data_IF_644051619049
#
_entry.id   IF_644051619049
#
_cell.length_a   1.000
_cell.length_b   1.000
_cell.length_c   1.000
_cell.angle_alpha   90.00
_cell.angle_beta   90.00
_cell.angle_gamma   90.00
#
_symmetry.space_group_name_H-M   'P 1'
#
loop_
_entity.id
_entity.type
_entity.pdbx_description
1 polymer ?
#
# COMPACT_ATOMS: atom_id res chain seq x y z
N UNK A 1 -14.74 10.07 8.05
CA UNK A 1 -14.13 10.73 8.92
C UNK A 1 -15.13 11.05 9.85
N UNK A 2 -15.18 10.89 11.33
CA UNK A 2 -15.85 11.87 12.24
C UNK A 2 -15.03 13.01 12.58
N UNK A 3 -15.43 14.25 12.43
CA UNK A 3 -15.07 15.51 12.64
C UNK A 3 -14.35 16.14 13.36
N UNK A 4 -15.58 15.22 14.54
CA UNK A 4 -15.25 15.31 16.15
C UNK A 4 -14.29 14.46 16.53
N UNK A 5 -13.85 13.56 16.03
CA UNK A 5 -12.38 12.73 16.58
C UNK A 5 -11.27 13.77 15.84
N UNK A 6 -11.33 14.72 14.66
CA UNK A 6 -10.36 15.06 14.62
C UNK A 6 -10.07 16.48 15.24
N UNK A 7 -10.80 17.56 15.86
CA UNK A 7 -11.08 18.39 16.95
C UNK A 7 -10.43 18.06 17.96
N UNK A 8 -10.93 16.21 18.44
CA UNK A 8 -10.49 16.31 20.51
C UNK A 8 -9.13 15.61 19.82
N UNK A 9 -8.31 15.09 18.62
CA UNK A 9 -7.35 14.69 18.60
C UNK A 9 -6.35 15.99 18.51
N UNK A 10 -6.30 17.13 18.34
CA UNK A 10 -5.85 18.39 18.27
C UNK A 10 -4.95 18.29 16.78
N UNK A 11 -5.21 17.62 15.88
CA UNK A 11 -4.91 17.61 14.62
C UNK A 11 -4.76 18.49 13.86
N UNK A 12 -4.38 18.99 13.02
CA UNK A 12 -4.05 20.42 12.44
C UNK A 12 -5.11 19.95 10.86
N UNK A 13 -5.08 20.88 10.45
CA UNK A 13 -5.89 20.97 9.03
C UNK A 13 -4.97 20.19 7.84
N UNK A 14 -3.78 20.17 8.19
CA UNK A 14 -2.96 20.04 7.33
C UNK A 14 -1.90 18.66 8.02
N UNK A 15 -2.48 17.53 7.27
CA UNK A 15 -1.75 16.04 8.25
C UNK A 15 -0.78 15.70 7.47
N UNK A 16 0.11 14.86 7.90
CA UNK A 16 1.14 13.74 7.57
C UNK A 16 0.35 11.95 7.78
N UNK A 17 0.13 11.33 6.52
CA UNK A 17 -0.32 9.83 6.72
C UNK A 17 0.71 8.90 6.28
N UNK A 18 0.22 7.74 6.73
CA UNK A 18 0.97 6.71 6.34
C UNK A 18 -0.15 5.56 5.51
N UNK A 19 0.24 4.99 4.81
CA UNK A 19 -1.14 4.66 3.77
C UNK A 19 -0.33 3.35 3.18
N UNK A 20 -1.39 2.10 3.44
CA UNK A 20 -0.62 0.78 3.32
C UNK A 20 -1.95 -0.20 2.34
N UNK A 21 -1.51 -0.88 1.41
CA UNK A 21 -2.69 -1.52 1.24
C UNK A 21 -2.30 -2.77 1.27
N UNK A 22 -3.69 -3.64 1.95
CA UNK A 22 -3.44 -5.29 2.03
C UNK A 22 -3.89 -6.24 1.42
N UNK A 23 -3.93 -6.64 0.54
CA UNK A 23 -4.87 -7.90 -0.47
C UNK A 23 -5.37 -9.48 0.27
N UNK A 24 -6.01 -9.59 0.19
CA UNK A 24 -7.07 -11.02 0.23
C UNK A 24 -6.10 -12.10 -0.70
N UNK A 25 -4.76 -12.64 -0.35
CA UNK A 25 -4.04 -13.48 -1.05
C UNK A 25 -5.03 -14.72 -0.62
N UNK A 26 -6.08 -15.41 -1.11
CA UNK A 26 -7.00 -16.56 -0.64
C UNK A 26 -5.77 -18.17 -0.64
N UNK A 27 -5.53 -18.50 0.36
CA UNK A 27 -3.84 -19.34 0.87
C UNK A 27 -3.97 -20.07 -0.20
N UNK A 28 -4.10 -20.24 -1.19
CA UNK A 28 -2.98 -21.26 -2.24
C UNK A 28 -1.81 -20.52 -2.48
N UNK A 29 -0.56 -21.18 -1.41
CA UNK A 29 0.79 -20.29 -0.98
C UNK A 29 1.92 -21.57 -2.42
N UNK A 30 0.65 -22.35 -3.17
CA UNK A 30 1.65 -24.03 -3.64
C UNK A 30 1.15 -23.63 -5.31
N UNK A 31 0.31 -22.57 -5.93
CA UNK A 31 0.68 -22.34 -7.22
C UNK A 31 1.41 -21.99 -7.88
N UNK A 32 2.72 -22.64 -8.12
CA UNK A 32 4.02 -22.47 -9.02
C UNK A 32 3.36 -22.18 -10.51
N UNK A 33 2.50 -22.97 -10.45
CA UNK A 33 1.85 -23.34 -11.86
C UNK A 33 1.01 -22.02 -12.19
N UNK A 34 1.32 -21.52 -13.11
CA UNK A 34 -0.08 -20.74 -14.21
C UNK A 34 -0.59 -19.83 -13.40
N UNK A 35 -0.34 -18.79 -12.95
CA UNK A 35 -1.66 -17.87 -12.61
C UNK A 35 -1.80 -17.66 -11.74
N UNK A 36 -0.90 -16.84 -10.55
CA UNK A 36 -1.76 -16.64 -9.17
C UNK A 36 -2.75 -16.00 -9.39
N UNK A 37 -3.82 -16.84 -8.67
CA UNK A 37 -5.67 -16.27 -8.51
C UNK A 37 -4.95 -14.61 -7.97
N UNK A 38 -5.81 -14.03 -8.80
CA UNK A 38 -5.68 -12.31 -8.76
C UNK A 38 -6.03 -12.35 -7.20
N UNK A 39 -5.53 -11.44 -6.41
CA UNK A 39 -6.80 -11.05 -5.17
C UNK A 39 -8.43 -10.27 -5.66
N UNK A 40 -9.22 -11.35 -4.50
CA UNK A 40 -10.63 -10.76 -4.87
C UNK A 40 -10.88 -9.30 -4.08
N UNK A 41 -10.13 -9.07 -2.75
CA UNK A 41 -10.45 -7.80 -2.14
C UNK A 41 -8.88 -7.38 -1.60
N UNK A 42 -8.97 -5.83 -1.53
CA UNK A 42 -8.25 -5.55 -1.04
C UNK A 42 -8.63 -3.89 -0.12
N UNK A 43 -7.70 -4.36 1.13
CA UNK A 43 -8.19 -3.39 2.24
C UNK A 43 -7.01 -2.19 1.99
N UNK A 44 -6.93 -0.80 2.22
CA UNK A 44 -6.24 0.54 2.30
C UNK A 44 -6.25 0.73 3.10
N UNK A 45 -5.94 1.42 3.94
CA UNK A 45 -5.98 2.23 5.10
C UNK A 45 -4.93 3.48 5.51
N UNK A 46 -5.11 4.53 5.78
CA UNK A 46 -4.41 5.68 5.95
C UNK A 46 -4.63 5.92 7.05
N UNK A 47 -3.33 6.14 7.78
CA UNK A 47 -3.31 6.49 9.61
C UNK A 47 -2.33 7.65 9.76
N UNK A 48 -2.53 8.58 10.34
CA UNK A 48 -1.83 9.89 10.54
C UNK A 48 -0.89 9.38 11.38
N UNK A 49 0.51 10.20 11.33
CA UNK A 49 1.29 9.91 11.90
C UNK A 49 2.00 11.23 12.80
N UNK A 50 1.69 12.48 12.97
CA UNK A 50 1.94 13.26 13.81
C UNK A 50 1.74 13.30 15.14
N UNK A 51 0.37 12.69 15.85
CA UNK A 51 0.29 12.36 17.19
C UNK A 51 0.96 11.24 17.87
N UNK A 52 1.57 10.29 16.78
CA UNK A 52 2.33 9.31 17.51
C UNK A 52 1.38 8.52 17.97
N UNK A 53 0.39 8.72 18.07
CA UNK A 53 -1.43 7.27 18.23
C UNK A 53 -1.63 6.56 17.07
N UNK A 54 -1.15 6.97 15.89
CA UNK A 54 -1.53 6.32 14.44
C UNK A 54 -2.81 6.05 14.29
N UNK A 55 -3.89 7.22 14.59
CA UNK A 55 -5.35 7.16 14.38
C UNK A 55 -5.49 6.54 12.49
N UNK A 56 -6.27 5.81 12.63
CA UNK A 56 -6.82 5.69 10.82
C UNK A 56 -7.74 6.73 10.51
N UNK A 57 -7.43 7.30 10.12
CA UNK A 57 -8.76 8.70 9.49
C UNK A 57 -9.12 8.16 8.40
N UNK A 58 -8.72 7.26 7.22
CA UNK A 58 -9.50 6.60 6.33
C UNK A 58 -9.48 5.40 6.41
N UNK A 59 -10.23 4.67 5.71
CA UNK A 59 -9.78 3.47 4.95
C UNK A 59 -10.94 2.86 3.40
N UNK A 60 -10.64 1.89 2.71
CA UNK A 60 -11.30 1.29 1.47
C UNK A 60 -11.04 0.27 1.14
N UNK A 61 -12.02 -0.16 1.14
CA UNK A 61 -11.82 -1.69 0.60
C UNK A 61 -12.23 -1.97 -0.96
N UNK A 62 -11.61 -2.58 -1.60
CA UNK A 62 -12.10 -2.78 -3.15
C UNK A 62 -12.43 -4.36 -2.80
N UNK A 63 -13.66 -5.14 -3.62
CA UNK A 63 -13.96 -6.30 -3.60
C UNK A 63 -15.10 -6.76 -4.43
N UNK A 64 -14.20 -7.69 -5.06
CA UNK A 64 -15.16 -8.71 -6.28
C UNK A 64 -16.21 -9.24 -6.14
N UNK A 65 -16.20 -9.75 -4.62
CA UNK A 65 -16.56 -11.15 -4.18
C UNK A 65 -18.12 -10.88 -4.22
N UNK A 66 -19.18 -11.15 -4.54
CA UNK A 66 -20.73 -10.45 -4.33
C UNK A 66 -21.16 -12.01 -4.54
N UNK A 67 -21.52 -12.75 -3.36
CA UNK A 67 -22.27 -13.90 -2.84
C UNK A 67 -23.20 -14.64 -3.24
N UNK A 68 -24.21 -13.07 -2.85
CA UNK A 68 -25.88 -12.71 -3.51
C UNK A 68 -25.76 -12.53 -5.06
N UNK A 69 -24.98 -11.89 -5.75
CA UNK A 69 -25.07 -11.92 -7.27
C UNK A 69 -24.62 -13.90 -7.99
N UNK A 70 -23.52 -14.22 -7.20
CA UNK A 70 -23.00 -15.40 -7.37
C UNK A 70 -24.85 -16.40 -7.21
N UNK A 71 -25.19 -16.15 -6.43
CA UNK A 71 -26.71 -17.02 -5.81
C UNK A 71 -27.47 -17.03 -7.26
N UNK A 72 -27.60 -15.72 -7.53
CA UNK A 72 -28.97 -15.34 -8.64
C UNK A 72 -28.48 -15.81 -10.08
N UNK A 73 -27.09 -15.86 -10.04
CA UNK A 73 -26.76 -16.13 -11.28
C UNK A 73 -26.69 -17.92 -11.38
N UNK A 74 -26.78 -18.16 -10.53
CA UNK A 74 -26.43 -20.20 -10.49
C UNK A 74 -28.03 -20.49 -10.53
N UNK A 75 -29.11 -19.46 -9.96
CA UNK A 75 -30.39 -19.29 -10.52
C UNK A 75 -30.89 -19.67 -11.55
N UNK A 76 -30.04 -18.76 -12.75
CA UNK A 76 -30.39 -18.51 -13.87
C UNK A 76 -30.69 -17.06 -13.82
N UNK A 77 -30.15 -16.07 -13.15
CA UNK A 77 -30.84 -14.57 -13.77
C UNK A 77 -29.18 -14.18 -14.18
N UNK A 78 -29.55 -14.15 -15.15
CA UNK A 78 -28.38 -13.53 -16.62
C UNK A 78 -28.56 -12.02 -15.83
N UNK A 79 -29.37 -10.90 -15.75
CA UNK A 79 -29.21 -9.80 -15.30
C UNK A 79 -28.85 -9.66 -13.92
N UNK A 80 -28.27 -10.33 -13.28
CA UNK A 80 -27.71 -10.12 -12.06
C UNK A 80 -25.87 -10.02 -11.98
N UNK A 81 -25.63 -8.54 -12.80
CA UNK A 81 -24.44 -8.52 -12.96
C UNK A 81 -24.19 -7.48 -12.02
N UNK A 82 -22.35 -7.59 -11.33
CA UNK A 82 -22.25 -7.26 -10.23
C UNK A 82 -20.73 -6.33 -10.83
N UNK A 83 -20.53 -4.84 -10.47
CA UNK A 83 -20.82 -4.37 -8.46
C UNK A 83 -21.84 -3.68 -8.89
N UNK A 84 -22.62 -3.27 -7.71
CA UNK A 84 -24.17 -2.40 -7.72
C UNK A 84 -25.00 -3.41 -8.22
N UNK A 85 -25.20 -4.16 -9.19
CA UNK A 85 -26.33 -4.00 -9.86
C UNK A 85 -27.61 -4.68 -9.88
N UNK A 86 -27.67 -5.33 -8.39
CA UNK A 86 -28.84 -5.43 -7.54
C UNK A 86 -28.39 -5.54 -5.84
N UNK A 87 -29.44 -5.58 -5.59
CA UNK A 87 -30.15 -5.40 -4.18
C UNK A 87 -29.08 -5.94 -3.13
N UNK A 88 -28.30 -5.03 -2.43
CA UNK A 88 -27.44 -6.00 -1.08
C UNK A 88 -26.14 -6.42 -2.19
N UNK A 89 -25.85 -5.95 -3.01
CA UNK A 89 -24.85 -6.15 -3.53
C UNK A 89 -23.80 -5.55 -2.66
N UNK A 90 -22.23 -6.08 -2.58
CA UNK A 90 -21.49 -5.79 -1.79
C UNK A 90 -20.16 -5.69 -2.56
N UNK A 91 -19.98 -6.04 -3.99
CA UNK A 91 -18.90 -6.15 -4.71
C UNK A 91 -18.78 -4.31 -5.03
N UNK A 92 -17.67 -4.04 -5.47
CA UNK A 92 -17.34 -2.58 -5.73
C UNK A 92 -16.58 -2.64 -6.84
N UNK A 93 -16.28 -3.68 -7.20
CA UNK A 93 -14.96 -3.77 -8.28
C UNK A 93 -15.48 -4.93 -9.35
N UNK A 94 -15.27 -4.67 -10.31
CA UNK A 94 -15.65 -6.22 -11.68
C UNK A 94 -14.94 -7.02 -11.63
N UNK A 95 -15.45 -8.21 -11.57
CA UNK A 95 -14.72 -9.82 -11.57
C UNK A 95 -13.84 -9.60 -12.40
N UNK A 96 -13.60 -9.35 -13.82
CA UNK A 96 -12.36 -8.91 -14.99
C UNK A 96 -11.77 -7.85 -14.68
N UNK A 97 -11.88 -6.63 -13.55
CA UNK A 97 -11.35 -5.57 -13.85
C UNK A 97 -9.84 -6.37 -12.12
N UNK A 98 -8.53 -5.22 -12.60
CA UNK A 98 -7.62 -5.76 -11.62
C UNK A 98 -7.85 -4.83 -10.15
N UNK A 99 -7.63 -4.66 -9.20
CA UNK A 99 -8.15 -4.48 -7.41
C UNK A 99 -6.54 -3.05 -8.22
N UNK A 100 -6.75 -2.15 -8.00
CA UNK A 100 -6.26 -0.46 -8.22
C UNK A 100 -5.54 -0.10 -7.20
N UNK A 101 -4.48 0.01 -6.64
CA UNK A 101 -3.71 1.04 -5.44
C UNK A 101 -4.26 2.48 -6.03
N UNK A 102 -4.09 2.78 -7.15
CA UNK A 102 -4.60 3.99 -7.71
C UNK A 102 -5.86 4.70 -7.19
N UNK A 103 -6.88 4.01 -7.33
CA UNK A 103 -8.14 3.96 -7.02
C UNK A 103 -8.53 3.83 -6.18
N UNK A 104 -8.03 2.70 -5.15
CA UNK A 104 -7.61 2.81 -3.31
C UNK A 104 -7.37 4.38 -2.71
N UNK A 105 -6.08 4.96 -3.40
CA UNK A 105 -5.62 6.16 -3.11
C UNK A 105 -6.50 7.51 -3.63
N UNK A 106 -7.08 7.71 -4.40
CA UNK A 106 -8.18 8.54 -5.21
C UNK A 106 -9.47 7.78 -3.86
N UNK A 107 -9.89 7.23 -3.52
CA UNK A 107 -10.81 7.12 -2.80
C UNK A 107 -10.51 7.70 -0.95
N UNK A 108 -9.47 6.89 -1.17
CA UNK A 108 -8.53 7.80 0.70
C UNK A 108 -8.53 9.24 0.67
N UNK A 109 -7.77 9.84 -0.42
CA UNK A 109 -7.97 10.99 -0.81
C UNK A 109 -9.30 11.59 -1.03
N UNK A 110 -10.61 11.85 -1.42
CA UNK A 110 -11.49 12.38 -1.43
C UNK A 110 -12.18 12.24 0.26
N UNK A 111 -11.66 11.12 0.83
CA UNK A 111 -12.71 10.98 1.95
C UNK A 111 -11.88 12.24 2.96
N UNK A 112 -10.38 12.06 3.22
CA UNK A 112 -9.85 13.38 3.76
C UNK A 112 -10.20 14.23 3.35
N UNK A 113 -10.39 14.51 2.18
CA UNK A 113 -10.28 16.30 1.50
C UNK A 113 -12.40 16.46 1.93
N UNK A 114 -13.00 15.67 1.93
CA UNK A 114 -14.36 15.58 2.32
C UNK A 114 -14.68 15.99 3.71
N UNK A 115 -13.69 15.54 4.69
CA UNK A 115 -13.62 15.54 6.00
C UNK A 115 -12.74 17.44 6.74
N UNK A 116 -12.79 17.89 5.22
CA UNK A 116 -11.85 19.31 5.10
C UNK A 116 -10.47 19.26 5.37
N UNK A 117 -9.99 17.83 5.50
CA UNK A 117 -8.24 18.10 5.86
C UNK A 117 -7.70 18.05 5.13
N UNK A 118 -6.31 18.54 4.60
CA UNK A 118 -5.63 18.38 3.68
C UNK A 118 -4.08 16.92 4.11
N UNK A 119 -3.49 17.02 3.19
CA UNK A 119 -2.59 16.05 3.33
C UNK A 119 -1.11 16.67 3.02
N UNK A 120 -0.20 17.01 3.73
CA UNK A 120 1.27 17.63 3.53
C UNK A 120 1.74 16.40 3.42
N UNK A 121 2.10 15.03 3.85
CA UNK A 121 2.88 14.26 3.28
C UNK A 121 2.31 12.97 3.34
N UNK A 122 2.76 11.93 2.41
CA UNK A 122 2.11 10.34 2.25
C UNK A 122 3.36 9.89 2.21
N UNK A 123 2.87 8.91 3.36
CA UNK A 123 4.31 8.09 3.79
C UNK A 123 3.47 6.12 2.71
N UNK A 124 4.17 5.95 1.78
CA UNK A 124 3.87 4.59 1.05
C UNK A 124 5.21 3.92 0.97
N UNK A 125 4.57 2.57 0.72
CA UNK A 125 5.65 1.77 0.50
C UNK A 125 6.37 2.01 -1.02
N UNK A 126 7.24 1.24 -1.60
CA UNK A 126 7.76 1.45 -3.26
C UNK A 126 7.18 2.00 -4.12
N UNK A 127 5.61 1.81 -4.01
CA UNK A 127 4.59 2.11 -4.91
C UNK A 127 4.28 3.76 -5.39
N UNK A 128 4.01 3.94 -5.94
CA UNK A 128 4.17 5.34 -6.06
C UNK A 128 2.06 5.67 -6.49
N UNK A 129 1.97 4.70 -6.87
CA UNK A 129 0.74 4.47 -7.58
C UNK A 129 -0.36 4.67 -6.65
N UNK A 130 -0.68 4.37 -5.13
CA UNK A 130 -1.54 4.77 -3.80
C UNK A 130 -1.29 6.09 -3.76
N UNK A 131 0.23 7.36 -3.79
CA UNK A 131 0.27 8.22 -3.63
C UNK A 131 -0.47 8.90 -4.67
N UNK A 132 0.15 8.78 -5.84
CA UNK A 132 -0.51 9.68 -6.93
C UNK A 132 -2.33 9.38 -6.85
N UNK A 133 -3.00 8.84 -6.62
CA UNK A 133 -4.75 8.47 -6.14
C UNK A 133 -4.55 9.32 -5.00
N UNK A 134 -4.08 9.17 -4.09
CA UNK A 134 -4.06 10.47 -2.86
C UNK A 134 -4.10 11.88 -3.20
N UNK A 135 -3.10 11.80 -3.88
CA UNK A 135 -2.11 13.75 -4.27
C UNK A 135 -3.40 13.85 -5.04
N UNK A 136 -3.90 13.51 -6.30
CA UNK A 136 -4.86 13.99 -6.80
C UNK A 136 -6.20 14.28 -6.58
N UNK A 137 -6.84 13.36 -5.74
CA UNK A 137 -8.31 13.77 -5.00
C UNK A 137 -8.03 15.16 -4.13
N UNK A 138 -6.76 15.00 -3.66
CA UNK A 138 -6.36 16.28 -2.45
C UNK A 138 -5.77 17.56 -3.58
N UNK A 139 -5.88 17.20 -4.78
CA UNK A 139 -5.39 18.38 -5.91
C UNK A 139 -6.85 19.31 -6.37
N UNK A 140 -7.70 18.28 -6.75
CA UNK A 140 -8.97 18.04 -7.14
C UNK A 140 -9.70 19.13 -5.73
N UNK A 141 -9.75 19.22 -5.18
CA UNK A 141 -10.36 19.58 -4.26
C UNK A 141 -9.27 20.95 -3.66
N UNK A 142 -8.24 20.79 -3.55
CA UNK A 142 -7.52 22.44 -3.51
C UNK A 142 -6.52 22.34 -4.84
N UNK A 143 -6.91 22.87 -5.53
CA UNK A 143 -5.85 22.97 -6.91
C UNK A 143 -4.33 23.38 -6.78
N UNK A 144 -4.60 24.30 -5.49
CA UNK A 144 -2.89 24.85 -5.34
C UNK A 144 -2.17 23.96 -4.02
N UNK A 145 -2.75 23.22 -3.92
CA UNK A 145 -1.98 22.40 -2.54
C UNK A 145 -1.51 21.12 -2.90
N UNK A 146 -0.44 20.51 -3.03
CA UNK A 146 0.58 20.00 -2.92
C UNK A 146 1.06 18.58 -2.16
N UNK A 147 0.42 17.43 -2.43
CA UNK A 147 1.19 16.42 -1.27
C UNK A 147 2.51 15.63 -1.40
N UNK A 148 3.26 16.11 -0.79
CA UNK A 148 4.72 15.51 -0.69
C UNK A 148 4.88 13.69 -0.19
N UNK A 149 5.45 13.11 -1.33
CA UNK A 149 5.87 11.74 -1.02
C UNK A 149 6.78 11.80 0.11
N UNK A 150 6.61 10.85 0.85
CA UNK A 150 7.53 9.68 1.21
C UNK A 150 7.98 8.53 1.08
N UNK A 151 9.06 7.92 1.06
CA UNK A 151 9.00 6.30 1.27
C UNK A 151 9.17 5.96 2.86
N UNK A 152 8.24 4.57 2.80
CA UNK A 152 8.54 4.33 3.99
C UNK A 152 10.27 3.69 4.01
N UNK A 153 10.42 4.14 5.13
CA UNK A 153 12.14 4.00 5.35
C UNK A 153 12.40 2.33 5.99
N UNK A 154 11.58 1.63 6.25
CA UNK A 154 11.46 0.08 6.22
C UNK A 154 11.89 -0.69 4.99
N UNK A 155 10.38 -0.54 4.28
CA UNK A 155 10.93 -0.67 2.92
C UNK A 155 11.64 -0.32 2.22
N UNK A 156 12.30 0.57 2.33
CA UNK A 156 13.46 1.03 1.62
C UNK A 156 14.86 0.38 2.06
N UNK A 157 15.00 -0.09 3.21
CA UNK A 157 15.60 -0.61 4.02
C UNK A 157 15.89 -1.83 3.39
N UNK A 158 14.68 -2.75 3.40
CA UNK A 158 14.70 -3.98 2.87
C UNK A 158 14.93 -3.88 1.48
N UNK A 159 14.95 -3.05 0.97
CA UNK A 159 14.87 -3.14 -0.61
C UNK A 159 16.13 -2.96 -1.09
N UNK A 160 16.95 -2.57 0.11
CA UNK A 160 18.46 -2.28 -0.24
C UNK A 160 19.03 -3.45 -0.39
N UNK A 161 18.92 -4.51 1.21
CA UNK A 161 19.00 -5.55 1.33
C UNK A 161 18.89 -6.79 0.56
N UNK A 162 17.80 -6.72 0.05
CA UNK A 162 17.55 -7.82 -0.97
C UNK A 162 18.61 -7.58 -2.42
N UNK A 163 18.28 -5.62 -2.97
CA UNK A 163 19.16 -5.76 -4.34
C UNK A 163 20.56 -6.31 -3.34
N UNK A 164 21.16 -5.49 -2.58
CA UNK A 164 22.66 -6.07 -2.12
C UNK A 164 22.89 -7.54 -2.47
N UNK A 165 21.71 -8.64 -1.67
CA UNK A 165 22.18 -9.90 -1.78
C UNK A 165 22.07 -10.50 -3.68
N UNK A 166 21.06 -9.75 -3.87
CA UNK A 166 21.41 -9.88 -5.38
C UNK A 166 22.00 -9.43 -6.63
N UNK A 167 22.76 -8.62 -6.04
CA UNK A 167 23.63 -7.88 -6.79
C UNK A 167 24.98 -8.73 -7.25
N UNK A 168 25.24 -8.62 -8.05
CA UNK A 168 26.69 -9.22 -8.75
C UNK A 168 27.82 -8.24 -8.13
N UNK A 169 28.73 -8.34 -7.57
CA UNK A 169 30.05 -7.48 -7.71
C UNK A 169 30.66 -7.83 -8.02
N UNK A 170 31.69 -7.00 -8.67
CA UNK A 170 32.90 -7.29 -8.82
C UNK A 170 34.47 -7.53 -8.37
N UNK A 171 35.20 -9.04 -8.33
CA UNK A 171 36.08 -9.44 -7.40
C UNK A 171 37.02 -8.48 -6.58
N UNK A 172 37.07 -6.85 -7.12
CA UNK A 172 37.90 -6.15 -6.48
C UNK A 172 37.01 -5.33 -5.61
N UNK A 173 35.80 -5.79 -4.97
CA UNK A 173 35.15 -5.29 -4.23
C UNK A 173 35.06 -6.20 -2.64
N UNK A 174 35.25 -7.36 -2.77
CA UNK A 174 35.87 -8.36 -1.82
C UNK A 174 37.31 -9.10 -2.53
N UNK A 175 38.33 -8.14 -2.11
CA UNK A 175 39.86 -9.14 -2.60
C UNK A 175 39.99 -10.45 -2.04
N UNK A 176 40.78 -11.06 -2.31
CA UNK A 176 40.96 -12.46 -1.98
C UNK A 176 39.81 -13.55 -1.71
N UNK A 177 38.49 -13.41 -1.93
CA UNK A 177 37.31 -14.38 -2.35
C UNK A 177 37.50 -14.64 -3.33
N UNK A 178 38.35 -15.69 -3.36
CA UNK A 178 38.01 -16.58 -4.33
C UNK A 178 37.23 -17.62 -4.94
N UNK A 179 36.48 -18.04 -3.93
CA UNK A 179 35.14 -18.75 -4.00
C UNK A 179 34.03 -18.55 -4.45
N UNK A 180 32.99 -18.99 -4.78
CA UNK A 180 31.65 -18.44 -4.99
C UNK A 180 31.11 -18.25 -3.74
N UNK A 181 31.02 -19.27 -2.66
CA UNK A 181 30.79 -19.61 -1.64
C UNK A 181 31.25 -18.02 -0.67
N UNK A 182 32.68 -18.06 -0.42
CA UNK A 182 33.34 -16.78 0.36
C UNK A 182 32.58 -15.31 -0.49
N UNK A 183 32.34 -15.41 -1.40
CA UNK A 183 31.77 -14.29 -2.27
C UNK A 183 29.93 -14.17 -1.79
N UNK A 184 29.59 -15.12 -1.83
CA UNK A 184 27.94 -15.21 -1.27
C UNK A 184 27.94 -14.62 0.39
N UNK A 185 28.87 -15.15 1.43
CA UNK A 185 29.19 -14.94 2.66
C UNK A 185 29.55 -13.62 3.01
N UNK A 186 29.97 -12.37 1.93
CA UNK A 186 30.54 -11.86 2.01
C UNK A 186 29.25 -10.49 1.59
N UNK A 187 29.14 -10.89 0.43
CA UNK A 187 27.37 -10.54 0.65
C UNK A 187 26.13 -10.70 1.37
N UNK A 188 26.33 -11.13 2.20
CA UNK A 188 25.32 -12.04 3.61
C UNK A 188 25.82 -10.50 4.47
N UNK A 189 27.21 -10.69 5.35
CA UNK A 189 27.80 -9.62 6.00
C UNK A 189 27.40 -8.11 5.56
N UNK A 190 27.38 -7.75 4.46
CA UNK A 190 27.20 -6.53 3.53
C UNK A 190 25.98 -6.47 3.94
N UNK A 191 24.69 -7.09 3.61
CA UNK A 191 23.45 -7.32 3.72
C UNK A 191 22.94 -6.96 5.03
N UNK A 192 23.56 -7.51 6.03
CA UNK A 192 23.03 -7.59 7.59
C UNK A 192 23.85 -5.89 7.78
N UNK A 193 25.30 -5.69 7.60
CA UNK A 193 25.74 -4.30 8.11
C UNK A 193 24.56 -3.13 7.37
N UNK A 194 24.06 -3.11 6.27
CA UNK A 194 23.60 -2.25 5.38
C UNK A 194 22.08 -2.03 6.23
N UNK A 195 21.24 -3.27 6.84
CA UNK A 195 19.85 -3.14 7.71
C UNK A 195 20.45 -2.66 9.04
N UNK A 196 21.61 -2.77 9.45
CA UNK A 196 21.83 -2.60 10.45
C UNK A 196 21.90 -0.97 10.89
N UNK A 197 22.40 -0.33 9.45
CA UNK A 197 22.82 1.21 9.43
C UNK A 197 21.79 1.81 9.05
N UNK A 198 20.92 0.88 8.48
CA UNK A 198 19.23 1.78 8.23
C UNK A 198 18.35 2.10 9.32
N UNK A 199 18.49 1.36 9.92
CA UNK A 199 17.90 0.86 11.45
C UNK A 199 18.44 1.79 12.51
N UNK A 200 19.62 2.36 12.19
CA UNK A 200 20.74 3.01 13.52
C UNK A 200 19.97 4.23 12.91
N UNK A 201 20.04 5.28 11.63
CA UNK A 201 19.96 5.93 11.17
C UNK A 201 17.77 6.39 11.20
N UNK A 202 17.04 5.22 11.39
CA UNK A 202 15.87 5.38 12.06
C UNK A 202 15.28 5.39 13.16
N UNK A 203 16.21 5.26 13.77
CA UNK A 203 16.07 5.14 15.66
C UNK A 203 16.47 7.11 16.01
N UNK A 204 16.91 7.85 15.57
CA UNK A 204 17.75 9.04 15.59
C UNK A 204 17.08 9.86 14.75
N UNK A 205 16.17 9.75 13.89
CA UNK A 205 15.12 10.58 13.37
C UNK A 205 13.76 10.58 13.86
#
# INVERSE_FOLDING_TARGET
MNQKLLQASGLEKNIHISVDTRYNTSGIRNSRRTGLPTATQSTTLAMEKQTGKNYIVSAFTQNKLCPKGALLRSKGDQTATCPGGHTGCIANVDKLESLSEYESGREIGRNIAGAGVTVAYCTTDGDSRLHKGVAQSIQEANPSHQVKRLADLVHLSQTQVKRAKKKTFSAHLFPGMTTKKDRQECKCVLAADLKNRSSMILKHM
#
